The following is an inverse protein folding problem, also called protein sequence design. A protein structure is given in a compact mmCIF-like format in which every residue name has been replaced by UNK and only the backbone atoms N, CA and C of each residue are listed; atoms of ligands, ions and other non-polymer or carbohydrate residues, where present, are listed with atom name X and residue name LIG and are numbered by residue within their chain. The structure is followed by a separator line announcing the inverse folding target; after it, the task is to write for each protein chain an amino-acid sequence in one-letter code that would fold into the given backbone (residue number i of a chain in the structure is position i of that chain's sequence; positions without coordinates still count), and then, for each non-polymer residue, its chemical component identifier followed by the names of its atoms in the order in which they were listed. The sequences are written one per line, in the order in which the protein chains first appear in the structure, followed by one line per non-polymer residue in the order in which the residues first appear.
data_IF_309398415818
#
_entry.id   IF_309398415818
#
_cell.length_a   1.000
_cell.length_b   1.000
_cell.length_c   1.000
_cell.angle_alpha   90.00
_cell.angle_beta   90.00
_cell.angle_gamma   90.00
#
_symmetry.space_group_name_H-M   'P 1'
#
loop_
_entity.id
_entity.type
_entity.pdbx_description
1 polymer ?
#
# COMPACT_ATOMS: atom_id res chain seq x y z
N UNK A 1 17.58 -0.07 49.10
CA UNK A 1 16.94 0.55 47.59
C UNK A 1 15.75 0.02 47.00
N UNK A 2 15.65 -0.87 46.67
CA UNK A 2 14.32 -1.50 45.81
C UNK A 2 13.08 -1.29 46.82
N UNK A 3 12.36 -0.75 47.83
CA UNK A 3 11.53 -0.20 47.92
C UNK A 3 11.32 1.56 48.01
N UNK A 4 12.37 1.80 47.93
CA UNK A 4 12.37 3.66 47.78
C UNK A 4 12.16 3.63 46.17
N UNK A 5 13.32 2.78 45.42
CA UNK A 5 13.08 3.07 43.84
C UNK A 5 11.68 2.69 43.30
N UNK A 6 11.20 1.73 44.01
CA UNK A 6 9.60 1.21 43.86
C UNK A 6 8.62 2.34 43.60
N UNK A 7 8.83 3.31 45.05
CA UNK A 7 7.88 4.28 45.37
C UNK A 7 8.59 5.52 44.27
N UNK A 8 9.57 5.16 43.73
CA UNK A 8 9.68 6.69 42.95
C UNK A 8 9.18 6.16 41.25
N UNK A 9 9.55 4.85 41.18
CA UNK A 9 9.18 4.12 39.89
C UNK A 9 7.52 4.56 39.94
N UNK A 10 6.93 4.49 40.45
CA UNK A 10 5.18 4.40 40.56
C UNK A 10 4.83 5.81 40.62
N UNK A 11 5.68 7.03 41.24
CA UNK A 11 5.43 8.55 40.68
C UNK A 11 5.97 8.80 39.66
N UNK A 12 6.73 8.21 39.04
CA UNK A 12 7.69 8.77 37.57
C UNK A 12 5.97 7.82 36.72
N UNK A 13 5.64 6.68 36.78
CA UNK A 13 4.67 6.00 36.23
C UNK A 13 3.25 6.61 36.28
N UNK A 14 2.45 7.46 37.50
CA UNK A 14 1.47 8.51 37.75
C UNK A 14 1.97 9.51 36.65
N UNK A 15 3.46 9.97 37.11
CA UNK A 15 3.59 10.93 36.43
C UNK A 15 3.47 10.87 34.71
N UNK A 16 4.25 9.76 34.17
CA UNK A 16 4.10 9.56 32.52
C UNK A 16 2.11 8.92 32.51
N UNK A 17 2.01 8.98 32.52
CA UNK A 17 0.46 8.78 32.87
C UNK A 17 -0.40 9.89 32.49
N UNK A 18 -0.35 11.34 33.62
CA UNK A 18 -0.60 12.37 33.18
C UNK A 18 -0.28 13.03 31.89
N UNK A 19 0.83 12.68 31.46
CA UNK A 19 1.33 13.12 29.96
C UNK A 19 1.10 12.49 28.63
N UNK A 20 0.82 11.49 29.17
CA UNK A 20 -0.03 10.44 28.05
C UNK A 20 -1.49 10.89 27.99
N UNK A 21 -1.95 10.89 28.98
CA UNK A 21 -3.57 11.62 28.53
C UNK A 21 -3.15 12.99 27.76
N UNK A 22 -2.61 14.12 28.08
CA UNK A 22 -2.41 14.83 27.51
C UNK A 22 -2.28 14.92 26.33
N UNK A 23 -1.48 14.18 25.74
CA UNK A 23 -1.06 13.19 24.53
C UNK A 23 -1.69 12.94 23.48
N UNK A 24 -2.65 12.41 24.24
CA UNK A 24 -3.80 11.51 23.68
C UNK A 24 -4.70 12.43 23.54
N UNK A 25 -5.16 13.36 24.46
CA UNK A 25 -6.09 14.46 24.13
C UNK A 25 -5.56 15.57 22.78
N UNK A 26 -4.20 15.92 22.62
CA UNK A 26 -3.76 16.86 21.73
C UNK A 26 -4.08 15.75 20.53
N UNK A 27 -3.89 14.25 20.62
CA UNK A 27 -4.01 13.49 19.50
C UNK A 27 -5.20 12.91 18.58
N UNK A 28 -6.28 13.50 19.52
CA UNK A 28 -7.58 13.46 19.15
C UNK A 28 -7.96 14.59 18.79
N UNK A 29 -7.31 16.02 18.39
CA UNK A 29 -7.09 17.08 17.72
C UNK A 29 -7.34 16.80 16.07
N UNK A 30 -6.54 15.67 16.04
CA UNK A 30 -5.90 14.70 14.40
C UNK A 30 -7.28 14.60 14.15
N UNK A 31 -8.53 13.77 14.36
CA UNK A 31 -9.48 13.31 14.26
C UNK A 31 -10.13 14.10 13.77
N UNK A 32 -10.15 15.36 13.83
CA UNK A 32 -11.31 16.94 13.43
C UNK A 32 -10.52 17.12 12.61
N UNK A 33 -11.37 17.85 10.88
CA UNK A 33 -10.96 18.36 9.91
C UNK A 33 -10.26 19.87 10.36
N UNK A 34 -9.15 19.88 10.07
CA UNK A 34 -8.03 21.54 10.38
C UNK A 34 -9.24 22.36 9.85
N UNK A 35 -9.43 23.60 10.53
CA UNK A 35 -10.31 25.05 10.35
C UNK A 35 -9.49 25.22 9.38
N UNK A 36 -10.45 25.90 8.32
CA UNK A 36 -9.61 26.58 6.97
C UNK A 36 -9.43 27.60 7.43
N UNK A 37 -9.17 28.18 8.49
CA UNK A 37 -9.28 29.81 9.12
C UNK A 37 -7.64 29.60 9.46
N UNK A 38 -7.29 28.00 9.82
CA UNK A 38 -5.64 28.23 10.17
C UNK A 38 -4.76 28.49 9.08
N UNK A 39 -3.46 28.57 9.64
CA UNK A 39 -2.54 28.49 8.35
C UNK A 39 -1.95 27.14 8.56
N UNK A 40 -2.08 27.28 7.40
CA UNK A 40 -1.46 25.68 6.79
C UNK A 40 0.11 25.69 6.55
N UNK A 41 0.49 25.01 7.66
CA UNK A 41 2.17 24.74 7.74
C UNK A 41 2.89 23.93 6.64
N UNK A 42 3.54 24.12 6.33
CA UNK A 42 4.52 23.25 4.98
C UNK A 42 4.97 22.07 5.98
N UNK A 43 4.92 21.13 4.92
CA UNK A 43 5.37 19.63 5.77
C UNK A 43 6.85 19.63 5.60
N UNK A 44 7.49 20.74 4.99
CA UNK A 44 9.21 20.56 5.21
C UNK A 44 9.71 20.80 6.49
N UNK A 45 9.01 21.63 6.94
CA UNK A 45 9.08 21.75 8.50
C UNK A 45 8.69 20.47 9.50
N UNK A 46 8.05 19.64 9.02
CA UNK A 46 8.55 18.31 9.64
C UNK A 46 9.68 17.42 10.07
N UNK A 47 10.62 17.88 9.27
CA UNK A 47 12.07 17.68 9.42
C UNK A 47 12.69 17.79 10.46
N UNK A 48 12.29 19.03 11.12
CA UNK A 48 12.59 19.76 12.68
C UNK A 48 12.64 18.93 13.67
N UNK A 49 11.19 19.02 13.82
CA UNK A 49 10.16 17.85 14.44
C UNK A 49 10.92 16.28 14.51
N UNK A 50 11.18 15.92 13.37
CA UNK A 50 11.69 14.26 13.33
C UNK A 50 13.45 13.90 13.69
N UNK A 51 13.75 15.47 13.70
CA UNK A 51 15.06 15.25 14.36
C UNK A 51 15.11 15.79 15.93
N UNK A 52 14.46 16.01 16.21
CA UNK A 52 14.52 16.85 17.59
C UNK A 52 13.56 15.22 18.64
N UNK A 53 12.98 14.94 18.00
CA UNK A 53 12.28 13.73 18.58
C UNK A 53 12.70 12.89 18.76
N UNK A 54 14.00 12.08 17.45
CA UNK A 54 14.92 10.92 17.45
C UNK A 54 15.76 11.19 18.81
N UNK A 55 16.03 12.73 18.59
CA UNK A 55 17.68 13.69 19.71
C UNK A 55 16.89 13.10 21.09
N UNK A 56 16.22 13.19 21.24
CA UNK A 56 15.37 13.14 22.52
C UNK A 56 15.35 12.24 22.82
N UNK A 57 14.75 11.45 21.56
CA UNK A 57 14.48 9.66 22.23
C UNK A 57 16.26 8.84 22.54
N UNK A 58 17.18 9.24 22.07
CA UNK A 58 18.45 8.95 22.04
C UNK A 58 18.54 9.46 23.61
N UNK A 59 18.54 10.57 24.21
CA UNK A 59 18.75 11.20 25.37
C UNK A 59 18.16 10.33 26.72
N UNK A 60 16.47 10.48 26.10
CA UNK A 60 16.12 9.21 27.19
C UNK A 60 16.94 7.79 27.24
N UNK A 61 16.77 7.24 25.86
CA UNK A 61 17.53 5.92 25.82
C UNK A 61 19.14 5.91 27.16
N UNK A 62 19.53 6.64 26.41
CA UNK A 62 21.08 6.94 27.69
C UNK A 62 20.46 7.44 28.66
N UNK A 63 20.12 8.48 29.52
CA UNK A 63 19.62 9.00 30.69
C UNK A 63 19.00 7.56 31.59
N UNK A 64 18.37 7.17 31.43
CA UNK A 64 17.22 6.10 31.96
C UNK A 64 18.10 5.05 31.83
N UNK A 65 19.24 4.39 30.55
CA UNK A 65 20.11 3.54 31.43
C UNK A 65 21.38 3.39 32.31
N UNK A 66 21.32 5.05 33.13
CA UNK A 66 22.45 4.89 34.00
C UNK A 66 22.02 4.44 35.14
N UNK A 67 22.97 4.15 36.50
CA UNK A 67 23.03 3.65 37.28
C UNK A 67 22.62 4.67 38.49
N UNK A 68 23.02 5.88 38.50
CA UNK A 68 22.71 7.28 39.42
C UNK A 68 21.39 7.97 38.74
N UNK A 69 20.49 7.88 38.03
CA UNK A 69 19.60 9.11 37.31
C UNK A 69 19.10 9.39 38.61
N UNK A 70 18.90 11.11 38.68
CA UNK A 70 18.11 11.42 39.12
C UNK A 70 16.85 11.47 38.99
N UNK A 71 15.79 11.48 39.83
CA UNK A 71 14.16 11.41 39.69
C UNK A 71 14.09 12.42 39.14
N UNK A 72 14.14 13.76 39.49
CA UNK A 72 13.95 15.12 38.50
C UNK A 72 13.98 15.43 37.59
N UNK A 73 15.81 14.67 37.40
CA UNK A 73 16.29 14.91 35.85
C UNK A 73 15.19 14.03 35.12
N UNK A 74 14.95 12.74 35.55
CA UNK A 74 13.75 11.56 34.92
C UNK A 74 12.72 12.37 34.34
N UNK A 75 12.39 13.40 35.35
CA UNK A 75 10.70 14.04 35.11
C UNK A 75 11.03 15.14 34.12
N UNK A 76 12.11 15.73 34.13
CA UNK A 76 12.47 16.93 33.36
C UNK A 76 12.86 16.17 31.76
N UNK A 77 12.93 15.27 31.73
CA UNK A 77 13.38 14.38 30.56
C UNK A 77 11.79 14.03 29.97
N UNK A 78 11.32 13.36 30.83
CA UNK A 78 9.86 13.08 30.44
C UNK A 78 9.53 14.67 30.23
N UNK A 79 9.22 15.54 30.38
CA UNK A 79 8.87 16.61 30.50
C UNK A 79 8.93 17.76 28.96
N UNK A 80 10.10 17.38 28.52
CA UNK A 80 10.82 18.33 27.53
C UNK A 80 10.32 17.03 26.17
N UNK A 81 10.55 15.76 26.61
CA UNK A 81 10.52 15.31 25.06
C UNK A 81 8.65 15.08 24.92
N UNK A 82 7.64 15.36 26.25
CA UNK A 82 6.25 15.42 25.70
C UNK A 82 5.60 16.66 25.32
N UNK A 83 6.33 17.93 25.26
CA UNK A 83 6.73 19.08 25.09
C UNK A 83 6.79 19.08 23.36
N UNK A 84 8.01 18.44 23.33
CA UNK A 84 8.03 18.53 21.23
C UNK A 84 7.00 17.17 20.88
N UNK A 85 6.70 16.11 21.48
CA UNK A 85 5.71 15.71 20.30
C UNK A 85 4.78 15.97 20.92
N UNK A 86 3.67 16.87 21.60
CA UNK A 86 2.74 18.02 21.62
C UNK A 86 2.59 18.83 20.44
N UNK A 87 4.02 19.74 20.48
CA UNK A 87 4.25 20.02 19.35
C UNK A 87 4.32 19.88 18.05
N UNK A 88 4.97 18.58 17.84
CA UNK A 88 4.28 18.05 16.78
C UNK A 88 2.96 17.20 16.55
N UNK A 89 2.38 17.18 17.25
CA UNK A 89 1.17 16.52 16.74
C UNK A 89 0.04 17.65 16.39
N UNK A 90 0.52 19.23 17.10
CA UNK A 90 -0.22 20.16 16.33
C UNK A 90 0.46 20.45 15.17
N UNK A 91 1.39 20.57 14.67
CA UNK A 91 2.21 20.76 13.86
C UNK A 91 1.34 19.97 12.58
N UNK A 92 1.25 18.88 12.68
CA UNK A 92 0.53 17.73 12.16
C UNK A 92 -0.87 17.79 11.50
N UNK A 93 -1.38 18.34 12.54
CA UNK A 93 -3.08 19.32 12.75
C UNK A 93 -2.98 20.29 11.66
N UNK A 94 -1.96 21.49 11.79
CA UNK A 94 -1.80 22.52 10.89
C UNK A 94 -1.65 22.04 9.45
N UNK A 95 -0.71 21.09 9.42
CA UNK A 95 -0.46 20.68 8.04
C UNK A 95 -1.95 20.11 7.33
N UNK A 96 -2.52 18.95 7.98
CA UNK A 96 -3.76 18.66 7.37
C UNK A 96 -4.97 19.79 6.57
N UNK A 97 -4.53 21.00 6.63
CA UNK A 97 -5.39 22.52 6.33
C UNK A 97 -5.77 21.87 4.72
N UNK A 98 -6.85 21.61 4.49
CA UNK A 98 -7.01 21.34 3.00
C UNK A 98 -6.69 19.57 2.48
N UNK A 99 -6.31 19.12 3.60
CA UNK A 99 -6.37 17.89 2.78
C UNK A 99 -7.59 16.68 3.14
N UNK A 100 -7.43 16.00 1.67
CA UNK A 100 -8.44 15.05 1.82
C UNK A 100 -8.18 14.04 2.54
N UNK A 101 -9.18 12.71 2.48
CA UNK A 101 -9.18 11.90 3.17
C UNK A 101 -8.15 10.83 3.14
N UNK A 102 -7.30 10.80 2.21
CA UNK A 102 -6.43 9.81 1.35
C UNK A 102 -4.92 10.99 2.52
N UNK A 103 -5.22 11.70 2.27
CA UNK A 103 -3.79 12.52 2.72
C UNK A 103 -3.75 12.56 4.32
N UNK A 104 -5.18 13.06 5.04
CA UNK A 104 -5.30 13.22 6.22
C UNK A 104 -5.42 11.57 7.20
N UNK A 105 -4.97 10.80 6.81
CA UNK A 105 -4.99 9.29 7.63
C UNK A 105 -4.00 9.33 7.09
N UNK A 106 -3.02 9.10 6.00
CA UNK A 106 -1.16 8.87 5.86
C UNK A 106 -0.66 10.13 7.11
N UNK A 107 -0.99 11.26 7.24
CA UNK A 107 -0.39 12.38 7.85
C UNK A 107 -0.77 11.45 9.89
N UNK A 108 -2.08 11.20 9.75
CA UNK A 108 -2.51 10.39 11.10
C UNK A 108 -1.56 9.43 11.49
N UNK A 109 -2.20 8.74 10.81
CA UNK A 109 -1.11 7.23 11.02
C UNK A 109 0.35 7.43 11.18
N UNK A 110 1.20 8.38 10.18
CA UNK A 110 2.22 8.92 10.67
C UNK A 110 2.61 8.60 12.63
N UNK A 111 1.83 10.23 12.32
CA UNK A 111 1.95 10.73 13.87
C UNK A 111 1.62 9.60 14.56
N UNK A 112 0.53 8.80 14.50
CA UNK A 112 -0.15 8.03 15.22
C UNK A 112 1.51 6.93 15.95
N UNK A 113 2.13 6.32 14.74
CA UNK A 113 3.39 5.58 15.00
C UNK A 113 4.49 6.27 15.88
N UNK A 114 4.67 7.62 15.20
CA UNK A 114 6.03 8.23 16.31
C UNK A 114 4.73 8.07 17.42
N UNK A 115 4.23 8.71 18.10
CA UNK A 115 3.15 8.90 19.29
C UNK A 115 3.53 7.54 20.30
N UNK A 116 3.01 6.75 19.51
CA UNK A 116 2.92 5.12 20.43
C UNK A 116 4.45 4.26 20.66
N UNK A 117 5.30 4.88 19.52
CA UNK A 117 6.71 4.36 19.62
C UNK A 117 7.34 5.29 21.22
N UNK A 118 7.04 6.42 21.05
CA UNK A 118 7.70 7.27 22.36
C UNK A 118 7.29 7.31 23.45
N UNK A 119 5.64 6.72 23.32
CA UNK A 119 5.22 6.35 24.83
C UNK A 119 5.45 4.98 25.42
N UNK A 120 6.03 3.67 24.20
CA UNK A 120 6.47 2.41 24.77
C UNK A 120 7.73 2.44 25.21
N UNK A 121 8.77 3.44 24.50
CA UNK A 121 9.94 3.56 25.30
C UNK A 121 9.90 4.25 26.42
N UNK A 122 9.16 5.03 26.78
CA UNK A 122 9.10 5.43 28.51
C UNK A 122 8.58 4.76 29.35
N UNK A 123 7.80 3.85 28.37
CA UNK A 123 6.56 2.50 29.60
C UNK A 123 7.90 1.99 29.92
N UNK A 124 8.57 1.55 29.34
CA UNK A 124 9.86 0.35 29.53
C UNK A 124 11.10 1.32 30.02
N UNK A 125 11.67 1.98 30.03
CA UNK A 125 12.33 2.78 30.76
C UNK A 125 11.93 3.25 32.03
N UNK A 126 10.25 3.30 32.49
CA UNK A 126 9.76 3.72 33.92
C UNK A 126 10.02 1.91 34.33
N UNK A 127 9.67 1.19 33.60
CA UNK A 127 9.59 -0.80 33.44
C UNK A 127 11.23 -0.74 34.41
N UNK A 128 12.11 -0.78 33.92
CA UNK A 128 13.57 -1.11 33.36
C UNK A 128 14.07 -0.27 34.79
N UNK A 129 13.81 0.93 35.18
CA UNK A 129 13.93 2.20 36.19
C UNK A 129 13.53 1.20 37.95
N UNK A 130 12.38 0.49 37.76
CA UNK A 130 11.67 -0.12 38.79
C UNK A 130 12.42 -1.31 38.98
N UNK A 131 12.91 -2.23 38.31
CA UNK A 131 13.21 -3.74 38.28
C UNK A 131 14.74 -3.74 38.00
N UNK A 132 15.34 -2.98 37.91
CA UNK A 132 16.68 -3.09 37.04
C UNK A 132 17.01 -4.48 36.11
N UNK A 133 16.04 -4.85 35.96
CA UNK A 133 16.49 -6.49 34.89
C UNK A 133 17.02 -6.26 33.81
N UNK A 134 18.25 -6.37 33.51
CA UNK A 134 19.24 -6.69 32.90
C UNK A 134 18.60 -6.67 31.20
N UNK A 135 17.59 -7.89 31.26
CA UNK A 135 16.38 -7.91 29.98
C UNK A 135 15.78 -6.38 29.28
N UNK A 136 15.27 -5.58 30.11
CA UNK A 136 14.80 -4.43 30.17
C UNK A 136 15.64 -3.65 29.72
N UNK A 137 16.73 -3.71 29.89
CA UNK A 137 17.90 -2.37 29.86
C UNK A 137 18.23 -2.88 27.64
N UNK A 138 17.81 -4.35 27.46
CA UNK A 138 18.67 -4.76 25.99
C UNK A 138 17.35 -4.10 25.15
N UNK A 139 15.94 -4.43 25.82
CA UNK A 139 15.13 -4.08 24.93
C UNK A 139 15.03 -1.98 24.59
N UNK A 140 15.33 -1.16 25.56
CA UNK A 140 15.70 -0.14 25.32
C UNK A 140 16.22 0.80 23.93
N UNK A 141 17.52 0.07 23.96
CA UNK A 141 17.93 0.27 22.61
C UNK A 141 16.54 0.15 20.99
N UNK A 142 16.27 -1.01 21.37
CA UNK A 142 15.66 -1.24 20.42
C UNK A 142 14.21 -0.69 19.88
N UNK A 143 13.55 0.08 21.43
CA UNK A 143 12.42 0.47 21.44
C UNK A 143 12.96 2.39 20.88
N UNK A 144 14.21 2.70 21.20
CA UNK A 144 15.01 3.66 20.89
C UNK A 144 14.66 3.72 19.38
N UNK A 145 15.20 2.85 18.43
CA UNK A 145 15.13 2.51 17.51
C UNK A 145 14.14 2.68 17.14
N UNK A 146 12.51 1.68 17.28
CA UNK A 146 11.29 2.25 16.92
C UNK A 146 11.15 3.38 16.50
N UNK A 147 11.12 4.65 17.86
CA UNK A 147 11.37 5.51 17.47
C UNK A 147 11.86 6.30 16.16
N UNK A 148 13.05 6.56 16.56
CA UNK A 148 14.13 6.43 15.10
C UNK A 148 13.09 5.77 13.64
N UNK A 149 13.10 4.96 13.14
CA UNK A 149 11.93 4.40 12.20
C UNK A 149 10.39 5.14 11.92
N UNK A 150 9.87 5.32 13.02
CA UNK A 150 8.80 6.13 12.62
C UNK A 150 8.78 7.59 12.59
N UNK A 151 10.22 8.00 13.04
CA UNK A 151 10.35 9.39 12.60
C UNK A 151 10.92 9.00 11.24
N UNK A 152 11.64 8.49 10.59
CA UNK A 152 12.25 8.68 9.32
C UNK A 152 11.33 8.38 8.50
N UNK A 153 10.24 7.61 8.91
CA UNK A 153 8.75 7.27 8.20
C UNK A 153 8.31 8.02 7.53
N UNK A 154 8.50 9.66 8.13
CA UNK A 154 7.85 10.55 8.31
C UNK A 154 8.28 11.45 7.07
N UNK A 155 10.01 11.48 6.52
CA UNK A 155 10.03 11.77 5.33
C UNK A 155 9.53 11.35 4.24
N UNK A 156 8.77 9.99 4.51
CA UNK A 156 8.21 9.37 3.53
C UNK A 156 6.91 9.69 3.84
N UNK A 157 6.48 10.94 4.81
CA UNK A 157 5.03 11.00 4.43
C UNK A 157 4.63 12.04 3.45
N UNK A 158 3.57 11.95 2.53
CA UNK A 158 3.48 12.61 1.69
C UNK A 158 2.81 14.25 2.21
N UNK A 159 3.17 15.01 1.12
CA UNK A 159 3.12 16.50 1.70
C UNK A 159 1.99 17.11 1.00
N UNK A 160 0.94 16.76 0.05
CA UNK A 160 -0.11 17.26 -0.57
C UNK A 160 -0.63 16.07 -1.15
N UNK A 161 -2.14 15.96 -1.17
CA UNK A 161 -3.37 15.24 -2.28
C UNK A 161 -2.92 14.36 -3.52
N UNK A 162 -2.14 14.81 -4.34
CA UNK A 162 -1.78 14.64 -5.70
C UNK A 162 -0.64 13.68 -5.39
N UNK A 163 0.24 13.76 -4.09
CA UNK A 163 1.42 12.52 -3.83
C UNK A 163 0.76 11.68 -2.81
N UNK A 164 -0.68 11.75 -2.13
CA UNK A 164 -0.93 10.60 -1.60
C UNK A 164 -1.88 9.68 -2.06
N UNK A 165 -2.51 10.36 -2.93
CA UNK A 165 -3.39 9.39 -3.82
C UNK A 165 -2.70 8.96 -4.84
N UNK A 166 -1.51 9.66 -5.51
CA UNK A 166 -0.51 8.40 -6.89
C UNK A 166 -0.22 7.30 -6.09
N UNK A 167 0.60 7.65 -4.50
CA UNK A 167 0.73 6.75 -3.62
C UNK A 167 -0.30 5.45 -3.07
N UNK A 168 -1.49 5.60 -3.53
CA UNK A 168 -2.85 4.86 -3.32
C UNK A 168 -2.96 4.39 -4.61
N UNK A 169 -2.79 4.84 -5.30
CA UNK A 169 -3.23 4.22 -7.44
C UNK A 169 -1.41 3.43 -7.39
N UNK A 170 -0.53 4.03 -7.36
CA UNK A 170 0.68 2.81 -6.87
C UNK A 170 0.11 1.68 -5.73
N UNK A 171 -0.08 1.53 -4.81
CA UNK A 171 -0.76 0.07 -4.25
C UNK A 171 -1.79 -0.80 -5.10
N UNK A 172 -2.72 0.16 -5.73
CA UNK A 172 -3.63 -0.45 -6.54
C UNK A 172 -2.96 -1.08 -8.02
N UNK A 173 -1.76 -0.02 -8.55
CA UNK A 173 -0.85 -0.90 -9.23
C UNK A 173 -0.51 -2.13 -9.15
N UNK A 174 0.06 -2.63 -7.78
CA UNK A 174 0.99 -3.79 -7.18
C UNK A 174 -0.32 -4.73 -7.65
N UNK A 175 -1.77 -4.36 -6.66
CA UNK A 175 -2.47 -4.96 -6.64
C UNK A 175 -2.99 -5.93 -8.14
N UNK A 176 -3.45 -4.82 -8.76
CA UNK A 176 -3.67 -5.43 -10.44
C UNK A 176 -2.53 -6.10 -10.84
N UNK A 177 -1.19 -5.95 -10.90
CA UNK A 177 0.01 -6.67 -11.26
C UNK A 177 -0.02 -8.07 -10.73
N UNK A 178 -0.65 -8.46 -9.33
CA UNK A 178 -0.75 -9.79 -8.86
C UNK A 178 -1.76 -9.91 -9.50
N UNK A 179 -2.72 -9.87 -9.77
CA UNK A 179 -4.06 -10.24 -10.49
C UNK A 179 -3.21 -10.51 -12.10
N UNK A 180 -2.24 -10.48 -12.67
CA UNK A 180 -1.99 -10.26 -14.02
C UNK A 180 -1.36 -11.64 -13.94
N UNK A 181 -0.60 -11.73 -13.21
CA UNK A 181 0.20 -12.23 -12.57
C UNK A 181 -0.47 -14.12 -12.36
N UNK A 182 -1.50 -14.04 -11.47
CA UNK A 182 -2.32 -14.96 -11.12
C UNK A 182 -2.83 -15.75 -12.64
N UNK A 183 -3.57 -14.71 -13.42
CA UNK A 183 -4.32 -15.18 -14.41
C UNK A 183 -3.13 -15.75 -15.62
N UNK A 184 -2.05 -15.47 -15.55
CA UNK A 184 -0.99 -16.01 -16.43
C UNK A 184 -0.64 -17.20 -15.91
N UNK A 185 -0.76 -17.68 -14.45
CA UNK A 185 -0.01 -18.75 -14.20
C UNK A 185 -1.60 -20.16 -14.48
N UNK A 186 -2.53 -19.32 -14.54
CA UNK A 186 -3.56 -20.04 -15.11
C UNK A 186 -3.51 -20.69 -16.22
N UNK A 187 -2.95 -20.27 -17.10
CA UNK A 187 -3.10 -19.79 -18.51
C UNK A 187 -2.08 -20.87 -18.92
N UNK A 188 -1.02 -21.21 -18.41
CA UNK A 188 0.50 -21.52 -17.90
C UNK A 188 0.22 -23.17 -17.29
N UNK A 189 -0.26 -23.56 -16.26
CA UNK A 189 -0.77 -24.77 -15.90
C UNK A 189 -1.04 -25.57 -16.84
N UNK A 190 -2.55 -25.10 -17.55
CA UNK A 190 -3.35 -25.95 -18.72
C UNK A 190 -2.14 -26.23 -20.11
N UNK A 191 -1.57 -25.56 -19.85
CA UNK A 191 -0.22 -25.77 -21.47
C UNK A 191 0.34 -26.97 -20.87
N UNK A 192 1.02 -27.49 -19.40
CA UNK A 192 1.60 -28.23 -18.89
C UNK A 192 0.78 -29.96 -19.03
N UNK A 193 -0.57 -30.06 -19.11
CA UNK A 193 -1.14 -31.05 -19.37
C UNK A 193 -1.42 -31.96 -20.68
N UNK A 194 -0.55 -30.92 -21.82
CA UNK A 194 -0.81 -31.92 -23.01
C UNK A 194 0.41 -31.85 -23.91
N UNK A 195 1.96 -32.05 -23.53
CA UNK A 195 3.19 -32.44 -23.59
C UNK A 195 3.10 -33.92 -23.08
N UNK A 196 2.72 -34.91 -24.36
CA UNK A 196 3.23 -35.93 -24.11
C UNK A 196 3.95 -36.08 -25.57
N UNK A 197 4.92 -35.92 -25.39
CA UNK A 197 6.04 -36.64 -26.82
C UNK A 197 6.30 -35.30 -27.32
N UNK A 198 7.75 -34.37 -27.61
CA UNK A 198 8.30 -33.99 -28.43
C UNK A 198 9.53 -33.20 -27.85
N UNK A 199 10.19 -33.67 -27.21
CA UNK A 199 11.74 -32.92 -26.30
C UNK A 199 12.02 -32.46 -27.72
N UNK A 200 12.09 -31.14 -28.27
CA UNK A 200 13.60 -30.83 -28.70
C UNK A 200 14.74 -30.25 -27.98
N UNK A 201 15.47 -31.39 -27.83
CA UNK A 201 16.50 -30.73 -27.42
C UNK A 201 17.84 -29.50 -27.51
N UNK A 202 18.11 -28.44 -26.71
CA UNK A 202 19.09 -27.72 -26.99
C UNK A 202 19.83 -28.10 -26.30
N UNK A 203 21.09 -28.47 -27.20
CA UNK A 203 22.12 -29.24 -26.76
C UNK A 203 23.47 -27.96 -25.86
N UNK A 204 23.16 -28.48 -24.70
CA UNK A 204 24.79 -28.20 -24.08
C UNK A 204 25.71 -29.20 -23.18
N UNK A 205 26.82 -29.00 -24.75
CA UNK A 205 27.91 -29.89 -24.08
C UNK A 205 28.40 -29.35 -22.81
N UNK A 206 28.63 -30.21 -21.78
CA UNK A 206 29.82 -30.55 -21.05
C UNK A 206 29.91 -31.36 -20.15
N UNK A 207 30.58 -32.44 -20.54
CA UNK A 207 31.94 -33.73 -19.60
C UNK A 207 31.38 -34.54 -18.92
N UNK A 208 32.03 -36.40 -18.47
CA UNK A 208 31.34 -37.20 -18.45
C UNK A 208 32.00 -37.22 -16.92
N UNK A 209 31.16 -38.07 -16.02
CA UNK A 209 31.80 -39.16 -15.71
C UNK A 209 30.95 -40.22 -15.07
N UNK A 210 31.29 -41.65 -15.35
CA UNK A 210 30.63 -42.77 -14.58
C UNK A 210 30.11 -43.34 -13.47
N UNK A 211 29.19 -44.06 -13.18
CA UNK A 211 28.74 -44.96 -13.42
C UNK A 211 27.01 -45.50 -12.39
N UNK A 212 26.95 -46.94 -12.58
CA UNK A 212 26.28 -47.97 -11.72
C UNK A 212 24.47 -47.58 -11.55
N UNK A 213 23.86 -48.50 -12.35
CA UNK A 213 22.86 -49.59 -11.80
C UNK A 213 21.75 -49.46 -10.81
N UNK A 214 20.37 -49.94 -10.94
CA UNK A 214 19.42 -50.08 -10.16
C UNK A 214 18.13 -50.53 -10.76
N UNK A 215 18.29 -51.79 -10.91
CA UNK A 215 16.40 -51.82 -12.00
C UNK A 215 15.28 -51.43 -11.16
N UNK A 216 14.11 -51.67 -12.11
CA UNK A 216 12.53 -52.55 -11.70
C UNK A 216 11.16 -51.27 -11.44
N UNK A 217 10.41 -51.44 -12.19
CA UNK A 217 8.84 -51.11 -12.40
C UNK A 217 8.51 -50.81 -11.23
N UNK A 218 7.08 -49.91 -11.84
CA UNK A 218 5.98 -50.38 -11.63
C UNK A 218 5.13 -49.33 -12.42
N UNK A 219 4.23 -50.16 -13.22
CA UNK A 219 2.97 -49.20 -14.06
C UNK A 219 1.95 -49.35 -12.70
N UNK A 220 1.58 -48.25 -12.57
CA UNK A 220 0.36 -47.91 -11.54
C UNK A 220 -0.04 -46.73 -12.49
N UNK A 221 -1.45 -47.16 -13.50
CA UNK A 221 -2.48 -46.28 -13.75
C UNK A 221 -3.36 -45.54 -12.69
N UNK A 222 -3.58 -44.12 -12.35
CA UNK A 222 -4.50 -43.56 -11.90
C UNK A 222 -4.92 -42.82 -13.12
N UNK A 223 -6.02 -43.38 -13.76
CA UNK A 223 -6.49 -41.88 -14.66
C UNK A 223 -7.75 -41.63 -13.55
N UNK A 224 -7.17 -41.08 -12.98
CA UNK A 224 -8.41 -40.01 -12.38
C UNK A 224 -8.86 -38.74 -13.74
N UNK A 225 -10.04 -39.11 -13.80
CA UNK A 225 -10.53 -38.11 -14.86
C UNK A 225 -10.90 -36.99 -13.86
N UNK A 226 -10.20 -36.21 -14.33
CA UNK A 226 -10.49 -34.61 -14.10
C UNK A 226 -10.57 -33.65 -15.28
N UNK A 227 -11.61 -34.19 -15.81
CA UNK A 227 -12.35 -33.84 -17.40
C UNK A 227 -12.91 -32.59 -16.72
N UNK A 228 -12.41 -31.66 -15.44
CA UNK A 228 -13.34 -30.40 -15.40
C UNK A 228 -12.62 -29.14 -15.10
N UNK A 229 -11.66 -29.25 -15.08
CA UNK A 229 -10.56 -28.16 -14.78
C UNK A 229 -9.52 -27.40 -15.43
N UNK A 230 -9.41 -27.52 -16.48
CA UNK A 230 -8.82 -27.63 -17.61
C UNK A 230 -9.67 -26.41 -18.93
N UNK A 231 -9.29 -25.08 -19.44
CA UNK A 231 -9.93 -24.19 -20.00
C UNK A 231 -10.16 -24.88 -21.48
N UNK A 232 -11.17 -24.93 -21.67
CA UNK A 232 -11.56 -24.64 -23.46
C UNK A 232 -11.03 -23.63 -24.29
N UNK A 233 -10.67 -24.17 -25.55
CA UNK A 233 -9.97 -22.86 -26.34
C UNK A 233 -10.65 -21.73 -26.23
N UNK A 234 -12.35 -21.62 -26.21
CA UNK A 234 -12.73 -20.60 -26.25
C UNK A 234 -12.34 -19.57 -25.05
N UNK A 235 -12.56 -20.82 -23.55
CA UNK A 235 -12.34 -19.81 -22.54
C UNK A 235 -11.11 -19.54 -22.38
N UNK A 236 -10.23 -19.94 -23.09
CA UNK A 236 -8.65 -19.52 -23.18
C UNK A 236 -8.67 -18.15 -23.93
N UNK A 237 -9.21 -18.16 -24.72
CA UNK A 237 -9.33 -17.43 -25.48
C UNK A 237 -10.10 -15.94 -24.44
N UNK A 238 -10.78 -16.10 -23.57
CA UNK A 238 -11.60 -14.91 -23.29
C UNK A 238 -10.75 -14.55 -21.43
N UNK A 239 -9.78 -15.64 -21.24
CA UNK A 239 -8.99 -15.25 -20.05
C UNK A 239 -7.88 -14.46 -20.80
N UNK A 240 -7.57 -14.68 -22.15
CA UNK A 240 -6.44 -13.87 -22.53
C UNK A 240 -6.89 -12.70 -22.81
N UNK A 241 -8.10 -12.30 -22.74
CA UNK A 241 -8.73 -10.94 -23.13
C UNK A 241 -9.33 -10.34 -22.13
N UNK A 242 -8.92 -10.98 -20.93
CA UNK A 242 -9.33 -10.65 -19.61
C UNK A 242 -7.87 -9.94 -19.08
N UNK A 243 -6.72 -11.15 -19.72
CA UNK A 243 -4.95 -10.40 -18.83
C UNK A 243 -5.18 -8.62 -19.82
N UNK A 244 -5.79 -8.89 -20.88
CA UNK A 244 -5.16 -8.07 -21.85
C UNK A 244 -6.03 -6.70 -20.93
N UNK A 245 -7.41 -6.51 -20.51
CA UNK A 245 -7.56 -5.35 -20.13
C UNK A 245 -7.65 -5.35 -18.58
N UNK A 246 -6.83 -6.63 -17.78
CA UNK A 246 -6.11 -5.86 -16.45
C UNK A 246 -4.60 -5.30 -16.98
N UNK A 247 -4.17 -5.53 -17.50
CA UNK A 247 -3.06 -5.00 -18.13
C UNK A 247 -3.11 -3.19 -18.78
N UNK A 248 -4.19 -3.13 -19.20
CA UNK A 248 -4.52 -1.94 -19.55
C UNK A 248 -5.03 -1.02 -18.66
N UNK A 249 -5.69 -1.79 -17.61
CA UNK A 249 -6.24 -0.85 -16.46
C UNK A 249 -4.92 -0.48 -15.70
N UNK A 250 -3.54 -1.50 -15.28
CA UNK A 250 -2.28 -1.15 -15.03
C UNK A 250 -1.94 0.56 -15.79
N UNK A 251 -1.86 -0.08 -17.08
CA UNK A 251 -0.91 0.78 -17.82
C UNK A 251 -1.87 2.61 -17.91
N UNK A 252 -3.47 2.57 -17.85
CA UNK A 252 -4.61 3.22 -17.06
C UNK A 252 -3.96 4.50 -15.96
N UNK A 253 -4.00 3.42 -14.75
CA UNK A 253 -3.30 3.29 -13.60
C UNK A 253 -1.61 4.24 -13.51
N UNK A 254 -0.94 3.75 -14.01
CA UNK A 254 0.87 4.34 -14.57
C UNK A 254 0.37 5.47 -14.91
N UNK A 255 -0.28 6.11 -16.13
CA UNK A 255 -0.56 7.13 -17.05
C UNK A 255 -1.10 8.24 -15.74
N UNK A 256 -2.38 7.85 -14.91
CA UNK A 256 -2.42 8.65 -13.77
C UNK A 256 -1.70 9.00 -12.66
N UNK A 257 -0.95 8.34 -12.56
CA UNK A 257 0.20 8.84 -11.74
C UNK A 257 1.31 9.72 -12.52
N UNK A 258 1.94 9.19 -13.43
CA UNK A 258 2.24 10.33 -14.29
C UNK A 258 1.98 11.67 -14.00
N UNK A 259 0.47 11.89 -14.28
CA UNK A 259 0.13 13.28 -14.47
C UNK A 259 -0.49 13.85 -13.28
N UNK A 260 -0.67 13.05 -12.40
CA UNK A 260 -0.80 13.81 -10.69
C UNK A 260 0.95 14.25 -10.23
N UNK A 261 2.16 13.31 -10.75
CA UNK A 261 3.09 13.93 -10.48
C UNK A 261 3.54 14.93 -11.49
N UNK A 262 3.30 14.95 -12.83
CA UNK A 262 3.08 16.61 -13.25
C UNK A 262 2.49 17.43 -13.29
N UNK A 263 1.16 17.64 -11.88
CA UNK A 263 0.44 18.46 -11.32
C UNK A 263 1.54 18.86 -10.13
N UNK A 264 2.07 18.24 -9.70
CA UNK A 264 2.82 18.47 -8.36
C UNK A 264 3.54 19.17 -8.75
N UNK A 265 4.67 19.03 -9.81
CA UNK A 265 5.42 20.18 -10.49
C UNK A 265 4.93 21.31 -10.97
N UNK A 266 3.86 21.26 -11.60
CA UNK A 266 3.21 22.58 -12.10
C UNK A 266 2.98 23.34 -11.50
N UNK A 267 1.69 22.98 -9.98
CA UNK A 267 1.33 23.33 -9.50
C UNK A 267 1.85 24.66 -8.52
N UNK A 268 2.55 25.73 -9.18
CA UNK A 268 2.44 27.16 -8.02
C UNK A 268 1.29 26.74 -7.13
N UNK A 269 0.91 27.80 -6.08
CA UNK A 269 -0.06 27.76 -5.05
C UNK A 269 -1.32 28.01 -5.64
N UNK A 270 -1.90 26.68 -6.08
CA UNK A 270 -3.54 26.83 -6.65
C UNK A 270 -4.02 26.20 -5.48
N UNK A 271 -5.24 26.28 -4.98
CA UNK A 271 -5.98 25.04 -4.54
C UNK A 271 -5.96 23.91 -5.26
N UNK A 272 -5.80 22.83 -5.05
CA UNK A 272 -6.19 21.24 -5.31
C UNK A 272 -7.62 21.34 -5.14
N UNK A 273 -7.91 20.68 -6.37
CA UNK A 273 -9.59 20.41 -6.52
C UNK A 273 -9.47 18.58 -5.58
N UNK A 274 -9.31 18.79 -4.50
CA UNK A 274 -9.38 17.95 -3.55
C UNK A 274 -10.91 16.66 -4.08
N UNK A 275 -11.50 17.15 -3.79
CA UNK A 275 -12.87 16.62 -4.25
C UNK A 275 -12.94 15.79 -5.29
N UNK A 276 -12.72 15.86 -6.41
CA UNK A 276 -12.42 15.28 -7.55
C UNK A 276 -11.25 14.61 -7.43
N UNK A 277 -9.69 14.81 -6.63
CA UNK A 277 -8.66 13.79 -6.50
C UNK A 277 -9.19 12.31 -6.03
N UNK A 278 -10.46 12.77 -4.88
CA UNK A 278 -10.35 11.53 -4.11
C UNK A 278 -11.75 10.84 -4.80
N UNK A 279 -12.81 11.23 -5.83
CA UNK A 279 -13.53 10.27 -6.36
C UNK A 279 -12.42 9.83 -7.85
N UNK A 280 -11.59 10.44 -8.50
CA UNK A 280 -10.95 9.81 -9.36
C UNK A 280 -10.19 8.36 -8.74
N UNK A 281 -9.77 8.40 -7.52
CA UNK A 281 -9.49 7.05 -6.48
C UNK A 281 -10.32 6.18 -6.13
N UNK A 282 -11.56 7.00 -6.00
CA UNK A 282 -12.42 5.75 -5.34
C UNK A 282 -12.87 5.21 -6.95
N UNK A 283 -13.14 5.47 -8.07
CA UNK A 283 -13.43 4.98 -9.15
C UNK A 283 -11.93 4.34 -9.74
N UNK A 284 -11.02 4.26 -9.35
CA UNK A 284 -9.82 3.71 -9.75
C UNK A 284 -9.66 1.93 -9.23
N UNK A 285 -10.36 2.55 -7.30
CA UNK A 285 -10.26 1.28 -6.91
C UNK A 285 -11.78 0.02 -7.19
N UNK A 286 -12.50 1.22 -7.55
CA UNK A 286 -13.76 -0.01 -8.00
C UNK A 286 -13.35 -0.84 -8.87
N UNK A 287 -12.78 0.01 -9.98
CA UNK A 287 -12.24 -0.36 -11.63
C UNK A 287 -11.40 -1.72 -11.36
N UNK A 288 -10.38 -1.46 -10.20
CA UNK A 288 -9.57 -2.54 -9.76
C UNK A 288 -10.18 -4.16 -9.09
N UNK A 289 -11.18 -3.65 -8.33
CA UNK A 289 -11.80 -4.75 -7.89
C UNK A 289 -12.95 -5.50 -8.65
N UNK A 290 -13.64 -4.55 -10.17
CA UNK A 290 -14.53 -5.16 -10.80
C UNK A 290 -13.57 -6.41 -12.05
N UNK A 291 -12.20 -5.76 -11.92
CA UNK A 291 -11.05 -6.33 -13.27
C UNK A 291 -10.70 -7.44 -12.09
N UNK A 292 -10.46 -7.29 -10.70
CA UNK A 292 -10.52 -9.22 -10.01
C UNK A 292 -11.49 -9.84 -9.97
N UNK A 293 -13.20 -9.61 -9.94
CA UNK A 293 -14.06 -10.13 -10.00
C UNK A 293 -13.67 -10.63 -11.18
N UNK A 294 -13.67 -9.76 -12.33
CA UNK A 294 -13.80 -10.80 -13.73
C UNK A 294 -12.82 -11.31 -13.88
N UNK A 295 -11.55 -11.75 -13.22
CA UNK A 295 -10.77 -12.47 -12.83
C UNK A 295 -10.91 -13.86 -12.91
N UNK A 296 -11.55 -13.41 -11.11
CA UNK A 296 -11.96 -15.17 -10.71
C UNK A 296 -13.09 -15.43 -11.15
N UNK A 297 -14.13 -14.40 -12.44
CA UNK A 297 -15.11 -15.20 -13.72
C UNK A 297 -14.40 -16.08 -14.68
N UNK A 298 -12.90 -16.17 -14.86
CA UNK A 298 -12.10 -16.42 -15.80
C UNK A 298 -12.06 -17.86 -15.78
N UNK A 299 -12.29 -18.31 -14.16
CA UNK A 299 -11.66 -19.79 -13.57
C UNK A 299 -13.02 -20.59 -14.46
N UNK A 300 -12.29 -21.93 -14.58
CA UNK A 300 -13.38 -22.78 -15.06
C UNK A 300 -14.31 -23.06 -14.08
N UNK A 301 -15.36 -23.89 -13.80
CA UNK A 301 -16.49 -22.86 -15.03
C UNK A 301 -16.46 -21.62 -15.53
N UNK A 302 -16.15 -20.97 -16.34
CA UNK A 302 -16.69 -19.53 -16.26
C UNK A 302 -17.96 -19.41 -16.54
N UNK A 303 -18.07 -18.14 -15.70
CA UNK A 303 -19.29 -17.38 -15.76
C UNK A 303 -19.62 -16.53 -16.31
N UNK A 304 -19.97 -16.43 -17.92
CA UNK A 304 -20.41 -15.67 -18.83
C UNK A 304 -21.18 -14.40 -18.03
N UNK A 305 -22.37 -14.84 -17.53
CA UNK A 305 -23.44 -13.71 -16.91
C UNK A 305 -22.69 -12.54 -15.85
N UNK A 306 -22.12 -12.96 -15.14
CA UNK A 306 -21.46 -12.03 -14.01
C UNK A 306 -20.38 -11.14 -14.92
N UNK A 307 -19.35 -11.94 -15.68
CA UNK A 307 -18.17 -11.29 -16.57
C UNK A 307 -18.98 -9.65 -17.33
N UNK A 308 -20.34 -10.29 -18.24
CA UNK A 308 -20.87 -8.84 -18.81
C UNK A 308 -21.51 -8.19 -17.69
N UNK A 309 -21.81 -8.27 -16.68
CA UNK A 309 -22.08 -7.17 -15.49
C UNK A 309 -20.40 -6.69 -14.95
N UNK A 310 -19.64 -7.43 -14.98
CA UNK A 310 -18.57 -6.43 -14.56
C UNK A 310 -17.74 -5.42 -15.68
N UNK A 311 -18.05 -6.29 -16.87
CA UNK A 311 -17.42 -5.71 -18.10
C UNK A 311 -18.48 -3.86 -18.60
N UNK A 312 -19.85 -4.13 -17.82
CA UNK A 312 -21.05 -2.97 -18.07
C UNK A 312 -20.74 -1.63 -17.15
N UNK A 313 -19.96 -2.80 -15.50
CA UNK A 313 -19.19 -1.63 -14.48
C UNK A 313 -17.98 -0.85 -15.17
N UNK A 314 -17.18 -1.96 -15.49
CA UNK A 314 -15.89 -1.31 -16.26
C UNK A 314 -16.38 0.09 -17.29
N UNK A 315 -17.05 -0.18 -18.23
CA UNK A 315 -17.51 0.87 -18.84
C UNK A 315 -17.76 2.05 -18.43
N UNK A 316 -18.81 1.67 -17.36
CA UNK A 316 -19.07 3.42 -16.68
C UNK A 316 -17.87 3.60 -15.70
N UNK A 317 -17.35 3.25 -15.14
CA UNK A 317 -16.19 3.55 -14.16
C UNK A 317 -14.90 4.23 -15.26
N UNK A 318 -14.64 3.87 -16.86
CA UNK A 318 -13.65 4.11 -17.53
C UNK A 318 -14.68 6.10 -17.73
N UNK A 319 -15.83 5.89 -17.91
CA UNK A 319 -16.57 7.31 -18.06
C UNK A 319 -16.27 8.36 -17.56
N UNK A 320 -16.32 7.98 -15.60
CA UNK A 320 -15.90 8.52 -14.77
C UNK A 320 -14.83 8.57 -13.95
N UNK A 321 -13.75 8.05 -14.46
CA UNK A 321 -12.15 8.64 -14.53
C UNK A 321 -11.89 9.69 -15.93
N UNK A 322 -12.63 9.51 -16.83
CA UNK A 322 -12.51 10.59 -17.88
C UNK A 322 -12.97 11.90 -17.36
N UNK A 323 -14.23 12.32 -17.13
CA UNK A 323 -14.61 13.16 -16.24
C UNK A 323 -13.96 13.90 -15.35
N UNK A 324 -13.52 13.17 -14.38
CA UNK A 324 -12.69 13.24 -13.16
C UNK A 324 -11.52 13.87 -13.72
N UNK A 325 -10.65 12.73 -14.63
CA UNK A 325 -9.68 13.63 -14.64
C UNK A 325 -9.65 15.29 -15.96
N UNK A 326 -11.17 15.48 -16.98
CA UNK A 326 -11.42 16.88 -17.37
C UNK A 326 -11.43 17.37 -16.17
N UNK A 327 -12.16 17.58 -15.24
CA UNK A 327 -11.88 17.97 -14.20
C UNK A 327 -10.70 18.63 -13.03
N UNK A 328 -9.70 17.85 -12.96
CA UNK A 328 -8.80 18.02 -12.39
C UNK A 328 -7.52 18.79 -13.25
N UNK A 329 -7.49 18.20 -14.63
CA UNK A 329 -6.83 18.85 -15.95
C UNK A 329 -6.93 20.73 -15.79
N UNK A 330 -8.40 21.06 -15.84
CA UNK A 330 -8.59 22.21 -16.05
C UNK A 330 -8.76 22.80 -17.55
N UNK A 331 -8.20 22.04 -18.78
CA UNK A 331 -7.96 22.45 -19.48
C UNK A 331 -6.42 22.05 -20.09
N UNK A 332 -5.89 21.52 -19.42
CA UNK A 332 -4.45 20.77 -19.48
C UNK A 332 -4.48 19.19 -20.27
N UNK A 333 -3.58 18.66 -20.90
CA UNK A 333 -3.11 17.71 -21.76
C UNK A 333 -2.86 16.69 -20.64
N UNK A 334 -4.00 15.65 -21.11
CA UNK A 334 -3.68 14.16 -20.30
C UNK A 334 -4.09 13.14 -21.46
N UNK A 335 -3.54 13.39 -22.57
CA UNK A 335 -3.62 12.43 -23.79
C UNK A 335 -3.21 11.20 -23.56
N UNK A 336 -2.04 10.70 -23.06
CA UNK A 336 -1.51 9.46 -22.31
C UNK A 336 -2.57 8.67 -21.38
N UNK A 337 -3.36 9.48 -20.88
CA UNK A 337 -4.54 9.09 -19.76
C UNK A 337 -5.70 8.30 -20.99
N UNK A 338 -6.44 9.49 -21.69
CA UNK A 338 -7.21 9.01 -22.94
C UNK A 338 -6.75 8.00 -23.95
N UNK A 339 -5.77 7.75 -24.39
CA UNK A 339 -5.07 6.73 -24.93
C UNK A 339 -4.92 5.27 -24.40
N UNK A 340 -4.60 5.45 -22.70
CA UNK A 340 -4.96 4.35 -22.28
C UNK A 340 -6.45 3.56 -21.79
N UNK A 341 -6.77 4.67 -21.45
CA UNK A 341 -8.74 4.70 -21.60
C UNK A 341 -9.32 4.33 -22.67
N UNK A 342 -8.99 4.64 -23.67
CA UNK A 342 -9.38 4.05 -25.21
C UNK A 342 -8.92 2.82 -25.19
N UNK A 343 -7.65 2.20 -24.88
CA UNK A 343 -7.47 0.71 -25.11
C UNK A 343 -7.99 0.02 -24.20
N UNK A 344 -8.04 0.12 -22.97
CA UNK A 344 -9.18 -0.62 -22.58
C UNK A 344 -10.46 -0.70 -22.84
N UNK A 345 -11.24 0.28 -23.56
CA UNK A 345 -12.60 0.35 -24.05
C UNK A 345 -12.46 -0.71 -24.61
N UNK A 346 -11.63 -0.64 -26.07
CA UNK A 346 -11.02 -1.93 -26.55
C UNK A 346 -11.41 -2.73 -26.38
N UNK A 347 -10.60 -3.23 -25.68
CA UNK A 347 -10.32 -4.60 -24.99
C UNK A 347 -11.70 -5.21 -24.16
N UNK A 348 -12.80 -4.01 -23.70
CA UNK A 348 -13.73 -4.43 -22.80
C UNK A 348 -15.22 -4.91 -23.76
N UNK A 349 -14.74 -4.27 -25.42
CA UNK A 349 -15.50 -4.38 -26.19
C UNK A 349 -15.14 -6.13 -26.91
N UNK A 350 -14.16 -6.08 -27.15
CA UNK A 350 -13.71 -7.51 -27.92
C UNK A 350 -14.70 -8.77 -26.47
N UNK A 351 -14.02 -8.29 -25.26
CA UNK A 351 -14.60 -9.32 -24.27
C UNK A 351 -16.00 -9.38 -24.06
N UNK A 352 -16.93 -8.51 -24.06
CA UNK A 352 -17.93 -8.32 -24.57
C UNK A 352 -18.94 -8.94 -26.07
N UNK A 353 -18.22 -8.92 -26.85
CA UNK A 353 -18.48 -9.94 -28.54
C UNK A 353 -18.19 -10.93 -27.52
N UNK A 354 -17.01 -11.61 -27.59
CA UNK A 354 -17.09 -13.26 -27.00
C UNK A 354 -18.19 -13.71 -26.24
N UNK A 355 -18.36 -12.99 -25.21
CA UNK A 355 -19.80 -13.79 -24.24
C UNK A 355 -20.98 -13.30 -24.86
N UNK A 356 -21.53 -12.62 -25.91
CA UNK A 356 -22.03 -12.56 -26.64
C UNK A 356 -22.32 -13.60 -28.06
N UNK A 357 -21.27 -14.44 -27.79
CA UNK A 357 -21.57 -15.77 -29.13
C UNK A 357 -21.33 -15.10 -30.33
N UNK A 358 -20.42 -14.05 -30.88
CA UNK A 358 -20.33 -13.55 -32.01
C UNK A 358 -19.19 -14.12 -32.60
N UNK A 359 -18.55 -15.33 -32.28
CA UNK A 359 -17.48 -16.02 -32.08
C UNK A 359 -17.52 -16.47 -33.77
N UNK A 360 -18.33 -16.64 -34.63
CA UNK A 360 -18.89 -16.82 -35.66
C UNK A 360 -17.53 -15.82 -37.12
N UNK A 361 -17.66 -14.61 -36.25
CA UNK A 361 -16.45 -13.73 -37.56
C UNK A 361 -15.09 -13.65 -37.12
N UNK A 362 -15.01 -14.01 -35.83
CA UNK A 362 -13.34 -13.48 -35.55
C UNK A 362 -12.07 -14.70 -35.82
N UNK A 363 -13.06 -16.30 -35.84
CA UNK A 363 -11.94 -17.25 -35.95
C UNK A 363 -11.93 -17.75 -37.83
N UNK A 364 -12.59 -17.00 -38.21
CA UNK A 364 -12.06 -16.69 -39.98
C UNK A 364 -10.85 -15.34 -40.48
N UNK A 365 -10.84 -14.56 -39.52
CA UNK A 365 -9.49 -13.44 -39.95
C UNK A 365 -8.40 -13.53 -39.05
N UNK A 366 -7.61 -14.55 -38.87
CA UNK A 366 -6.35 -15.11 -38.10
C UNK A 366 -5.91 -16.49 -39.02
N UNK A 367 -6.71 -16.93 -39.66
CA UNK A 367 -6.34 -18.26 -40.69
C UNK A 367 -5.75 -18.22 -42.41
N UNK A 368 -5.30 -16.86 -42.39
CA UNK A 368 -4.49 -16.51 -43.38
C UNK A 368 -3.50 -15.85 -43.53
#
# INVERSE_FOLDING_TARGET
MSRQRRREAKDLSIFLDSQVQTINETFQILDKVAPSSLEKKDWSDASKYRMEISKLATVAGMLWCEETSDVMALKENIVTYFNVLQGFLLFCHSSTVGAGPTLHKLIHGASKRVMDSSISLFRETISFYETRDTKKRETIPQLTGAVWEACEALKKCPSSNCIAIGRAMTQLGVYIKDIIREMNELLASDSSTHQGGEEEEEEEEEEEEEEEEGADKDELSNASNDEGDDLSPEEKFITKSVISAASNTYEVLKEIIRFLTGLVRSKGNKEENVDSLEKLLSCCREISDWINDLGACAYPPQDAFQMKEYVKNLFGGICEVRKDIEIIAGGGTADGIYASLNRLDVCLHEIQGLLSGDVADGIEKLSI
#
